data_IF_648602485336
#
_entry.id   IF_648602485336
#
_cell.length_a   1.000
_cell.length_b   1.000
_cell.length_c   1.000
_cell.angle_alpha   90.00
_cell.angle_beta   90.00
_cell.angle_gamma   90.00
#
_symmetry.space_group_name_H-M   'P 1'
#
loop_
_entity.id
_entity.type
_entity.pdbx_description
1 polymer ?
#
# COMPACT_ATOMS: atom_id res chain seq x y z
N UNK A 1 0.75 -6.82 21.47
CA UNK A 1 1.67 -5.32 21.80
C UNK A 1 2.62 -5.51 20.80
N UNK A 2 2.88 -4.36 20.30
CA UNK A 2 4.41 -3.59 19.55
C UNK A 2 5.49 -4.80 20.07
N UNK A 3 6.46 -5.38 19.69
CA UNK A 3 7.58 -5.91 19.24
C UNK A 3 8.74 -5.62 19.67
N UNK A 4 8.61 -3.98 19.20
CA UNK A 4 9.54 -3.00 19.09
C UNK A 4 9.52 -1.59 18.89
N UNK A 5 10.09 -0.78 19.46
CA UNK A 5 9.73 0.83 19.75
C UNK A 5 8.98 1.23 18.25
N UNK A 6 9.64 1.12 16.78
CA UNK A 6 9.20 1.33 15.92
C UNK A 6 8.07 0.65 14.99
N UNK A 7 7.28 -0.17 15.53
CA UNK A 7 6.53 -1.11 15.31
C UNK A 7 4.99 -0.28 14.86
N UNK A 8 4.57 -0.61 13.86
CA UNK A 8 3.49 -0.08 13.79
C UNK A 8 2.06 -0.84 12.96
N UNK A 9 1.00 -0.53 13.34
CA UNK A 9 -0.19 -1.32 13.28
C UNK A 9 -0.30 -0.47 11.80
N UNK A 10 -0.28 -1.45 10.59
CA UNK A 10 -0.45 -0.91 9.08
C UNK A 10 -1.77 -1.56 8.79
N UNK A 11 -2.50 -0.46 7.94
CA UNK A 11 -3.62 -0.70 7.66
C UNK A 11 -4.23 -0.39 6.65
N UNK A 12 -4.75 -1.03 5.37
CA UNK A 12 -5.57 -0.08 4.13
C UNK A 12 -6.78 0.16 4.57
N UNK A 13 -6.28 1.44 5.09
CA UNK A 13 -8.01 2.18 5.49
C UNK A 13 -9.17 2.37 4.76
N UNK A 14 -8.94 1.81 3.26
CA UNK A 14 -9.89 2.50 2.05
C UNK A 14 -8.94 2.04 0.89
N UNK A 15 -9.73 1.94 -0.39
CA UNK A 15 -9.14 1.99 -1.53
C UNK A 15 -10.05 2.94 -2.11
N UNK A 16 -9.32 3.82 -3.39
CA UNK A 16 -9.88 4.74 -3.92
C UNK A 16 -9.80 4.15 -4.92
N UNK A 17 -11.41 3.89 -5.61
CA UNK A 17 -11.94 3.24 -6.23
C UNK A 17 -11.50 3.69 -7.95
N UNK A 18 -10.99 2.82 -8.94
CA UNK A 18 -10.19 3.01 -9.81
C UNK A 18 -10.02 1.49 -10.77
N UNK A 19 -9.91 1.49 -12.25
CA UNK A 19 -9.63 0.35 -12.82
C UNK A 19 -8.40 -0.55 -12.39
N UNK A 20 -7.57 0.20 -12.45
CA UNK A 20 -6.03 -0.53 -11.81
C UNK A 20 -6.66 -1.82 -10.42
N UNK A 21 -7.42 -1.18 -9.53
CA UNK A 21 -7.56 -1.70 -8.53
C UNK A 21 -9.16 -2.30 -8.26
N UNK A 22 -10.08 -2.98 -9.46
CA UNK A 22 -10.91 -3.46 -9.17
C UNK A 22 -11.29 -4.43 -8.57
N UNK A 23 -12.14 -5.38 -7.97
CA UNK A 23 -11.98 -6.49 -7.03
C UNK A 23 -11.38 -6.15 -5.51
N UNK A 24 -10.87 -4.78 -5.42
CA UNK A 24 -10.32 -4.43 -4.34
C UNK A 24 -10.93 -3.48 -3.50
N UNK A 25 -12.39 -3.23 -3.85
CA UNK A 25 -12.42 -1.86 -3.61
C UNK A 25 -13.41 -1.84 -2.09
N UNK A 26 -13.77 -2.74 -1.88
CA UNK A 26 -14.61 -3.54 -0.56
C UNK A 26 -13.82 -3.64 0.89
N UNK A 27 -12.27 -3.50 0.16
CA UNK A 27 -11.11 -3.90 1.45
C UNK A 27 -10.82 -2.08 2.32
N UNK A 28 -11.63 -2.70 3.23
CA UNK A 28 -11.32 -1.51 4.58
C UNK A 28 -10.91 -1.80 5.98
N UNK A 29 -10.08 -0.56 6.62
CA UNK A 29 -9.39 -1.03 7.87
C UNK A 29 -8.30 -2.67 7.69
N UNK A 30 -8.10 -2.74 7.00
CA UNK A 30 -7.55 -4.59 6.86
C UNK A 30 -6.29 -4.22 7.19
N UNK A 31 -5.29 -5.14 7.99
CA UNK A 31 -4.14 -5.16 8.37
C UNK A 31 -2.93 -5.76 6.82
N UNK A 32 -1.99 -5.06 6.92
CA UNK A 32 -0.74 -5.62 6.21
C UNK A 32 -0.02 -6.05 7.00
N UNK A 33 0.16 -7.21 6.41
CA UNK A 33 1.15 -8.33 7.44
C UNK A 33 2.52 -8.05 6.68
N UNK A 34 2.44 -8.08 5.15
CA UNK A 34 3.61 -8.32 4.60
C UNK A 34 3.31 -7.92 3.23
N UNK A 35 4.95 -7.70 2.14
CA UNK A 35 4.90 -6.83 0.43
C UNK A 35 6.12 -7.57 -0.26
N UNK A 36 5.20 -8.62 -1.07
CA UNK A 36 6.37 -9.78 -1.43
C UNK A 36 6.87 -11.00 -0.49
N UNK A 37 6.10 -10.99 0.51
CA UNK A 37 6.52 -12.31 1.31
C UNK A 37 7.08 -10.93 2.21
N UNK A 38 8.04 -10.25 2.65
CA UNK A 38 8.56 -9.69 3.25
C UNK A 38 7.65 -8.79 4.46
N UNK A 39 8.05 -9.00 5.62
CA UNK A 39 6.96 -8.51 6.69
C UNK A 39 7.35 -6.89 6.72
N UNK A 40 5.95 -6.22 7.02
CA UNK A 40 6.05 -5.14 7.15
C UNK A 40 5.81 -4.36 8.45
N UNK A 41 6.95 -4.01 9.09
CA UNK A 41 6.91 -3.58 10.27
C UNK A 41 6.09 -2.35 10.76
N UNK A 42 6.60 -1.35 10.02
CA UNK A 42 5.87 0.13 9.98
C UNK A 42 5.90 0.84 8.72
N UNK A 43 5.08 2.07 8.39
CA UNK A 43 4.39 2.50 7.30
C UNK A 43 5.63 2.68 6.46
N UNK A 44 6.86 3.58 6.98
CA UNK A 44 8.01 3.94 6.51
C UNK A 44 8.39 2.46 5.79
N UNK A 45 9.09 1.64 6.30
CA UNK A 45 9.48 0.39 5.55
C UNK A 45 8.30 -0.22 4.04
N UNK A 46 6.99 0.09 5.02
CA UNK A 46 6.02 0.02 3.36
C UNK A 46 6.26 0.84 2.65
N UNK A 47 6.48 1.68 2.34
CA UNK A 47 6.90 2.53 1.23
C UNK A 47 8.12 2.62 0.85
N UNK A 48 9.42 2.33 1.57
CA UNK A 48 10.69 1.84 1.35
C UNK A 48 10.72 0.84 0.41
N UNK A 49 10.04 0.01 0.67
CA UNK A 49 9.96 -1.49 -0.11
C UNK A 49 8.54 -1.71 -1.51
N UNK A 50 7.56 -0.71 -1.52
CA UNK A 50 7.11 -0.06 -2.72
C UNK A 50 7.71 0.42 -3.31
N UNK A 51 8.23 1.43 -3.35
CA UNK A 51 9.18 2.19 -3.98
C UNK A 51 10.31 1.76 -4.71
N UNK A 52 10.99 0.87 -4.03
CA UNK A 52 12.25 -0.05 -4.48
C UNK A 52 12.33 -1.22 -4.82
N UNK A 53 10.98 -1.13 -5.17
CA UNK A 53 10.63 -3.09 -5.85
C UNK A 53 10.84 -2.82 -7.10
N UNK A 54 11.69 -3.62 -7.86
CA UNK A 54 12.36 -4.23 -9.03
C UNK A 54 11.13 -5.38 -9.89
N UNK A 55 10.31 -5.70 -8.96
CA UNK A 55 9.58 -6.97 -9.14
C UNK A 55 8.11 -6.67 -9.95
N UNK A 56 7.73 -7.27 -11.04
CA UNK A 56 6.58 -7.10 -11.95
C UNK A 56 5.42 -6.23 -10.96
N UNK A 57 5.44 -7.03 -10.05
CA UNK A 57 3.94 -6.73 -9.12
C UNK A 57 4.00 -6.84 -7.55
N UNK A 58 3.44 -6.08 -6.78
CA UNK A 58 3.33 -5.33 -5.57
C UNK A 58 2.35 -6.85 -4.70
N UNK A 59 2.64 -7.66 -4.33
CA UNK A 59 1.86 -8.73 -3.38
C UNK A 59 1.66 -8.24 -2.20
N UNK A 60 0.09 -7.48 -2.09
CA UNK A 60 0.65 -7.37 -0.56
C UNK A 60 -0.39 -8.05 0.35
N UNK A 61 -0.17 -9.16 0.82
CA UNK A 61 -0.41 -10.05 2.16
C UNK A 61 -0.91 -9.33 3.31
N UNK A 62 -2.70 -9.49 3.69
CA UNK A 62 -3.39 -8.70 4.19
C UNK A 62 -4.11 -9.85 5.55
N UNK A 63 -4.59 -8.95 6.70
CA UNK A 63 -5.33 -10.14 7.50
C UNK A 63 -6.15 -11.31 6.77
N UNK A 64 -6.65 -12.10 7.73
CA UNK A 64 -7.56 -13.05 7.20
C UNK A 64 -7.22 -13.44 5.81
N UNK A 65 -5.66 -13.83 5.38
CA UNK A 65 -5.43 -14.11 4.52
C UNK A 65 -5.71 -13.60 3.37
N UNK A 66 -6.08 -13.04 3.09
CA UNK A 66 -6.32 -11.82 1.58
C UNK A 66 -4.84 -11.09 0.84
N UNK A 67 -5.35 -11.45 -0.15
CA UNK A 67 -3.97 -10.76 -1.07
C UNK A 67 -4.66 -10.10 -1.81
N UNK A 68 -3.42 -8.79 -1.99
CA UNK A 68 -3.91 -7.86 -3.26
C UNK A 68 -2.45 -7.70 -3.64
N UNK A 69 -2.88 -7.94 -5.47
CA UNK A 69 -2.14 -8.03 -6.35
C UNK A 69 -1.95 -6.81 -7.39
N UNK A 70 -1.03 -6.18 -7.35
CA UNK A 70 -0.80 -4.96 -8.51
C UNK A 70 0.21 -5.17 -9.33
N UNK A 71 0.13 -4.36 -10.63
CA UNK A 71 1.29 -4.62 -11.50
C UNK A 71 1.82 -2.74 -10.96
N UNK A 72 3.29 -3.19 -10.63
CA UNK A 72 3.93 -1.86 -10.37
C UNK A 72 3.82 -0.81 -11.42
N UNK A 73 4.37 -1.09 -12.88
CA UNK A 73 4.23 0.10 -13.61
C UNK A 73 2.87 0.55 -14.08
N UNK A 74 2.15 -0.09 -13.97
CA UNK A 74 0.46 0.48 -13.80
C UNK A 74 0.00 1.18 -13.05
N UNK A 75 0.14 0.36 -11.97
CA UNK A 75 0.22 1.10 -10.45
C UNK A 75 0.64 2.77 -10.46
N UNK A 76 1.93 2.98 -10.39
CA UNK A 76 2.51 4.05 -10.79
C UNK A 76 2.35 5.51 -11.68
N UNK A 77 1.83 4.50 -12.79
CA UNK A 77 1.33 5.13 -14.00
C UNK A 77 -0.29 5.90 -13.61
N UNK A 78 -1.20 4.86 -12.98
CA UNK A 78 -2.47 5.39 -12.62
C UNK A 78 -2.45 6.27 -11.34
N UNK A 79 -1.79 6.74 -10.56
CA UNK A 79 -1.50 7.31 -8.99
C UNK A 79 -2.07 8.63 -9.06
N UNK A 80 -1.50 9.30 -10.45
CA UNK A 80 -2.03 11.02 -10.17
C UNK A 80 -3.09 10.96 -10.76
N UNK A 81 -3.50 10.52 -11.39
CA UNK A 81 -4.89 10.60 -11.95
C UNK A 81 -5.90 10.36 -10.90
N UNK A 82 -5.72 9.18 -9.94
CA UNK A 82 -6.56 8.62 -8.64
C UNK A 82 -6.46 10.06 -7.71
N UNK A 83 -5.15 10.44 -7.46
CA UNK A 83 -5.15 11.51 -6.49
C UNK A 83 -5.73 12.76 -6.91
N UNK A 84 -5.90 13.13 -8.48
CA UNK A 84 -6.52 14.04 -8.61
C UNK A 84 -7.97 14.36 -8.53
N UNK A 85 -8.97 13.13 -8.99
CA UNK A 85 -9.90 12.41 -9.17
C UNK A 85 -10.83 12.82 -7.53
N UNK A 86 -9.71 12.38 -6.62
CA UNK A 86 -9.74 12.63 -5.24
C UNK A 86 -9.99 13.82 -4.14
N UNK A 87 -9.06 15.14 -5.27
CA UNK A 87 -8.40 16.26 -4.91
C UNK A 87 -7.17 16.12 -3.61
N UNK A 88 -6.81 14.82 -3.72
CA UNK A 88 -5.35 14.44 -2.44
C UNK A 88 -4.04 14.90 -3.47
N UNK A 89 -3.76 16.28 -2.29
CA UNK A 89 -2.63 17.17 -2.54
C UNK A 89 -1.36 16.27 -3.14
N UNK A 90 -1.10 15.40 -2.49
CA UNK A 90 0.29 14.16 -1.87
C UNK A 90 -0.03 13.07 -2.03
N UNK A 91 0.21 12.13 -2.70
CA UNK A 91 0.82 10.91 -2.56
C UNK A 91 0.86 9.86 -1.22
N UNK A 92 1.90 10.80 -0.50
CA UNK A 92 2.57 10.19 0.97
C UNK A 92 2.14 11.80 1.67
N UNK A 93 2.57 11.74 2.66
CA UNK A 93 2.66 12.64 4.27
C UNK A 93 4.01 12.78 3.73
N UNK A 94 4.35 13.94 4.46
CA UNK A 94 5.98 14.89 4.14
C UNK A 94 6.90 13.71 4.86
N UNK A 95 6.28 13.51 5.99
CA UNK A 95 7.31 12.47 6.56
C UNK A 95 7.83 11.38 6.22
N UNK A 96 7.29 10.78 5.00
CA UNK A 96 7.14 9.67 4.35
C UNK A 96 8.00 9.85 2.95
N UNK A 97 7.92 11.29 2.63
CA UNK A 97 9.26 11.68 1.46
C UNK A 97 10.80 12.22 1.81
N UNK A 98 11.35 10.87 1.27
CA UNK A 98 12.68 10.97 1.62
C UNK A 98 13.45 12.61 1.75
#
# INVERSE_FOLDING_TARGET
>A
MPQSPDEQFVVVSQVLVSDINIGYEDIVNTQVIALNGKPVKNLRRLVEMAENSDDEFLKFDLEYEQIVVLRIKTAKVATPDILATHYIPLAMSVDLKA
#
